data_IF_404966095592
#
_entry.id   IF_404966095592
#
_cell.length_a   1.000
_cell.length_b   1.000
_cell.length_c   1.000
_cell.angle_alpha   90.00
_cell.angle_beta   90.00
_cell.angle_gamma   90.00
#
_symmetry.space_group_name_H-M   'P 1'
#
loop_
_entity.id
_entity.type
_entity.pdbx_description
1 polymer ?
#
# COMPACT_ATOMS: atom_id res chain seq x y z
N UNK A 1 2.65 -21.40 17.78
CA UNK A 1 2.58 -20.76 16.45
C UNK A 1 2.64 -22.57 15.64
N UNK A 2 1.44 -22.65 14.70
CA UNK A 2 1.87 -23.61 13.90
C UNK A 2 2.77 -23.57 12.45
N UNK A 3 3.66 -24.56 11.93
CA UNK A 3 4.41 -24.20 10.94
C UNK A 3 3.80 -23.32 9.67
N UNK A 4 2.88 -23.71 9.63
CA UNK A 4 2.03 -22.85 8.81
C UNK A 4 1.62 -21.08 8.94
N UNK A 5 1.61 -20.78 10.47
CA UNK A 5 1.72 -19.98 10.95
C UNK A 5 2.67 -18.85 10.37
N UNK A 6 3.96 -19.42 10.56
CA UNK A 6 5.46 -19.26 10.32
C UNK A 6 5.64 -18.69 9.08
N UNK A 7 4.94 -19.57 8.32
CA UNK A 7 5.03 -19.05 6.22
C UNK A 7 4.44 -18.36 6.22
N UNK A 8 3.05 -17.93 6.66
CA UNK A 8 1.78 -17.42 5.88
C UNK A 8 2.55 -15.69 6.91
N UNK A 9 3.56 -15.42 7.73
CA UNK A 9 3.97 -14.09 8.27
C UNK A 9 4.85 -13.79 7.93
N UNK A 10 5.74 -14.45 6.98
CA UNK A 10 6.86 -14.17 6.45
C UNK A 10 6.91 -12.98 5.20
N UNK A 11 5.94 -13.49 4.26
CA UNK A 11 5.27 -12.56 3.29
C UNK A 11 4.18 -11.36 3.53
N UNK A 12 4.15 -11.44 4.54
CA UNK A 12 2.90 -10.60 4.86
C UNK A 12 4.10 -8.68 5.39
N UNK A 13 3.12 -7.78 5.01
CA UNK A 13 4.28 -6.65 5.47
C UNK A 13 3.27 -6.31 7.39
N UNK A 14 4.18 -5.71 7.97
CA UNK A 14 3.88 -5.44 9.18
C UNK A 14 3.39 -3.91 9.11
N UNK A 15 1.84 -3.76 9.42
CA UNK A 15 1.24 -3.11 8.96
C UNK A 15 0.21 -2.97 10.49
N UNK A 16 -0.46 -1.88 10.37
CA UNK A 16 -1.59 -1.58 11.26
C UNK A 16 -2.91 -1.31 10.65
N UNK A 17 -4.52 -1.50 11.34
CA UNK A 17 -4.11 -2.33 12.41
C UNK A 17 -4.15 -4.04 11.91
N UNK A 18 -3.60 -4.57 11.06
CA UNK A 18 -3.83 -5.91 10.53
C UNK A 18 -2.40 -5.76 9.54
N UNK A 19 -1.49 -7.51 9.57
CA UNK A 19 -0.42 -7.42 8.53
C UNK A 19 -1.19 -7.48 6.98
N UNK A 20 -0.56 -6.65 6.48
CA UNK A 20 -0.67 -6.55 5.22
C UNK A 20 -0.44 -7.64 4.21
N UNK A 21 -1.07 -8.47 3.21
CA UNK A 21 -2.52 -8.36 3.17
C UNK A 21 -3.30 -9.07 3.74
N UNK A 22 -4.33 -8.68 3.80
CA UNK A 22 -5.46 -9.27 5.14
C UNK A 22 -5.91 -10.67 4.98
N UNK A 23 -6.13 -11.02 3.75
CA UNK A 23 -6.24 -12.92 3.46
C UNK A 23 -5.14 -13.77 4.01
N UNK A 24 -5.08 -14.73 3.86
CA UNK A 24 -3.85 -15.71 4.27
C UNK A 24 -2.97 -15.70 2.93
N UNK A 25 -3.57 -14.91 1.96
CA UNK A 25 -2.12 -14.88 0.71
C UNK A 25 -1.43 -13.92 1.33
N UNK A 26 -0.09 -14.26 0.67
CA UNK A 26 1.04 -13.91 0.33
C UNK A 26 1.29 -12.84 -0.37
N UNK A 27 2.11 -11.77 0.24
CA UNK A 27 2.26 -10.75 -0.68
C UNK A 27 3.03 -10.83 -1.89
N UNK A 28 2.16 -11.04 -3.14
CA UNK A 28 2.57 -11.79 -4.74
C UNK A 28 2.82 -10.54 -5.39
N UNK A 29 4.33 -10.05 -5.73
CA UNK A 29 4.60 -9.34 -7.04
C UNK A 29 3.71 -9.05 -8.13
N UNK A 30 3.33 -10.18 -8.65
CA UNK A 30 2.56 -10.51 -10.11
C UNK A 30 0.69 -10.09 -9.65
N UNK A 31 0.19 -9.46 -8.16
CA UNK A 31 -0.99 -8.94 -8.11
C UNK A 31 -0.74 -7.85 -7.23
N UNK A 32 0.65 -7.41 -6.82
CA UNK A 32 0.97 -6.27 -6.43
C UNK A 32 1.10 -5.23 -7.52
N UNK A 33 0.43 -3.77 -7.12
CA UNK A 33 0.55 -2.67 -8.08
C UNK A 33 1.09 -1.66 -6.67
N UNK A 34 2.28 -0.70 -7.44
CA UNK A 34 2.70 0.63 -6.58
C UNK A 34 1.92 1.95 -7.23
N UNK A 35 1.08 2.23 -6.71
CA UNK A 35 0.36 3.61 -7.15
C UNK A 35 1.20 5.14 -6.43
N UNK A 36 1.93 5.74 -7.28
CA UNK A 36 2.51 6.83 -7.27
C UNK A 36 1.52 8.47 -7.56
N UNK A 37 1.33 9.13 -6.77
CA UNK A 37 0.05 10.08 -6.28
C UNK A 37 1.10 11.34 -6.61
N UNK A 38 0.90 12.09 -8.07
CA UNK A 38 1.21 13.42 -8.00
C UNK A 38 2.61 13.96 -7.70
N UNK A 39 3.34 13.12 -7.37
CA UNK A 39 4.79 13.67 -7.25
C UNK A 39 5.34 14.12 -8.00
N UNK A 40 4.50 15.53 -8.07
CA UNK A 40 5.10 16.83 -9.84
C UNK A 40 5.62 17.91 -9.01
N UNK A 41 6.28 18.47 -9.98
CA UNK A 41 7.00 19.98 -9.18
C UNK A 41 6.23 21.01 -9.30
N UNK A 42 4.87 21.38 -9.12
CA UNK A 42 4.18 21.75 -9.15
C UNK A 42 3.36 21.84 -8.00
N UNK A 43 3.82 20.61 -6.81
CA UNK A 43 3.60 20.30 -6.12
C UNK A 43 4.79 20.14 -4.89
N UNK A 44 5.90 20.11 -5.18
CA UNK A 44 6.91 20.01 -4.74
C UNK A 44 8.02 20.61 -4.73
N UNK A 45 7.85 22.15 -5.64
CA UNK A 45 9.44 22.73 -5.82
C UNK A 45 8.71 23.75 -5.82
N UNK A 46 9.54 24.74 -5.34
CA UNK A 46 9.70 26.48 -5.37
C UNK A 46 9.37 26.93 -6.39
N UNK A 47 8.12 27.79 -6.66
CA UNK A 47 7.43 28.38 -7.69
C UNK A 47 6.25 27.56 -8.69
N UNK A 48 6.03 26.28 -7.80
CA UNK A 48 4.84 25.24 -8.20
C UNK A 48 3.50 25.95 -7.83
N UNK A 49 2.99 25.52 -8.14
CA UNK A 49 1.05 25.88 -7.77
C UNK A 49 1.29 25.55 -6.15
N UNK A 50 1.71 24.83 -5.40
CA UNK A 50 1.36 25.13 -3.99
C UNK A 50 2.36 26.22 -2.94
N UNK A 51 3.23 26.64 -3.80
CA UNK A 51 3.46 28.15 -3.13
C UNK A 51 3.40 28.89 -3.41
N UNK A 52 2.22 29.19 -4.88
CA UNK A 52 1.24 30.01 -5.68
C UNK A 52 -0.06 29.78 -4.76
N UNK A 53 0.23 28.73 -3.97
CA UNK A 53 -0.89 28.73 -3.08
C UNK A 53 -1.16 29.48 -1.40
N UNK A 54 0.46 29.89 -1.15
CA UNK A 54 0.57 30.24 -0.27
C UNK A 54 1.38 29.57 0.73
N UNK A 55 1.29 27.62 0.32
CA UNK A 55 1.70 26.71 1.67
C UNK A 55 3.34 26.80 1.56
N UNK A 56 3.80 26.32 2.26
CA UNK A 56 5.40 25.47 2.80
C UNK A 56 5.42 23.85 1.86
N UNK A 57 6.10 23.65 0.94
CA UNK A 57 6.35 22.76 0.50
C UNK A 57 7.48 21.79 0.62
N UNK A 58 8.33 22.26 1.75
CA UNK A 58 8.73 21.59 2.36
C UNK A 58 8.27 20.36 3.11
N UNK A 59 7.84 20.10 3.66
CA UNK A 59 6.34 18.83 3.85
C UNK A 59 6.26 17.61 2.95
N UNK A 60 5.94 18.08 2.07
CA UNK A 60 6.03 17.41 0.35
C UNK A 60 7.04 17.35 -0.81
N UNK A 61 8.34 17.20 -0.13
CA UNK A 61 9.47 16.91 -0.78
C UNK A 61 10.09 15.80 0.38
N UNK A 62 9.71 16.10 1.64
CA UNK A 62 10.13 15.04 2.57
C UNK A 62 10.24 13.58 2.26
N UNK A 63 9.39 13.06 1.89
CA UNK A 63 8.71 11.68 1.59
C UNK A 63 9.86 11.39 0.28
N UNK A 64 10.19 12.06 -0.49
CA UNK A 64 10.89 11.77 -2.01
C UNK A 64 11.86 11.22 -1.64
N UNK A 65 13.02 10.81 -0.23
CA UNK A 65 14.06 9.89 -0.89
C UNK A 65 13.74 8.27 -0.18
N UNK A 66 12.54 8.33 0.48
CA UNK A 66 11.56 7.03 0.72
C UNK A 66 10.97 6.69 -0.65
N UNK A 67 10.17 7.31 -0.97
CA UNK A 67 9.51 6.61 -1.93
C UNK A 67 10.53 6.64 -3.53
N UNK A 68 11.42 7.17 -3.76
CA UNK A 68 12.48 6.72 -4.48
C UNK A 68 13.03 5.41 -4.42
N UNK A 69 13.40 5.21 -2.90
CA UNK A 69 13.94 3.36 -2.55
C UNK A 69 12.46 2.38 -2.48
N UNK A 70 11.81 2.69 -2.34
CA UNK A 70 10.27 2.20 -2.64
C UNK A 70 9.98 1.84 -4.20
N UNK A 71 9.95 2.91 -5.07
CA UNK A 71 10.21 2.57 -6.57
C UNK A 71 11.32 1.41 -6.88
N UNK A 72 12.72 1.69 -6.45
CA UNK A 72 13.53 1.25 -6.68
C UNK A 72 13.53 -0.24 -6.32
N UNK A 73 12.64 -0.74 -5.10
CA UNK A 73 12.16 -2.26 -4.78
C UNK A 73 11.11 -2.68 -5.50
N UNK A 74 10.02 -1.95 -5.61
CA UNK A 74 8.85 -2.50 -6.90
C UNK A 74 9.57 -2.84 -8.16
N UNK A 75 10.47 -2.24 -8.79
CA UNK A 75 11.22 -2.80 -9.73
C UNK A 75 12.29 -3.81 -9.39
N UNK A 76 12.55 -3.58 -8.50
CA UNK A 76 13.38 -5.37 -8.61
C UNK A 76 12.85 -6.01 -8.70
N UNK A 77 11.55 -6.22 -7.85
CA UNK A 77 11.01 -7.24 -7.81
C UNK A 77 9.73 -7.29 -8.64
N UNK A 78 9.50 -6.62 -10.23
CA UNK A 78 8.52 -6.67 -11.04
C UNK A 78 7.44 -6.05 -10.41
N UNK A 79 7.05 -5.43 -9.39
CA UNK A 79 6.22 -4.83 -8.93
C UNK A 79 5.64 -3.54 -10.03
N UNK A 80 4.20 -3.83 -10.27
CA UNK A 80 3.67 -2.73 -11.55
C UNK A 80 3.84 -1.22 -10.93
N UNK A 81 4.32 -0.56 -11.70
CA UNK A 81 4.68 1.00 -10.93
C UNK A 81 3.82 1.70 -11.96
N UNK A 82 2.28 2.62 -11.20
CA UNK A 82 1.43 3.76 -11.71
C UNK A 82 1.85 4.84 -11.23
N UNK A 83 1.61 6.16 -12.09
CA UNK A 83 2.10 7.25 -11.58
C UNK A 83 0.76 8.09 -12.07
N UNK A 84 0.35 8.98 -11.39
CA UNK A 84 -0.57 10.16 -10.93
C UNK A 84 0.16 11.57 -11.65
N UNK A 85 -0.48 12.37 -12.45
CA UNK A 85 -0.39 13.53 -12.77
C UNK A 85 -1.73 14.36 -12.53
N UNK A 86 -1.91 15.57 -11.96
CA UNK A 86 -3.27 16.50 -11.82
C UNK A 86 -2.74 17.37 -12.68
N UNK A 87 -3.75 17.74 -13.76
CA UNK A 87 -3.50 18.67 -14.61
C UNK A 87 -4.46 18.92 -15.89
N UNK A 88 -4.58 19.86 -16.76
CA UNK A 88 -5.37 20.11 -17.61
C UNK A 88 -4.45 20.22 -18.77
N UNK A 89 -5.51 20.10 -19.42
CA UNK A 89 -4.96 19.87 -20.92
C UNK A 89 -4.56 21.53 -21.70
N UNK A 90 -3.29 21.60 -22.24
CA UNK A 90 -3.17 23.23 -22.92
C UNK A 90 -4.48 23.75 -23.27
N UNK A 91 -5.28 23.92 -23.85
CA UNK A 91 -6.28 24.54 -24.36
C UNK A 91 -7.57 24.51 -22.93
N UNK A 92 -7.47 23.90 -22.38
CA UNK A 92 -8.22 23.75 -21.03
C UNK A 92 -9.68 23.77 -20.94
N UNK A 93 -9.58 23.15 -22.36
CA UNK A 93 -11.07 22.05 -22.87
C UNK A 93 -11.97 21.37 -21.59
N UNK A 94 -10.69 20.85 -20.87
CA UNK A 94 -11.06 19.84 -19.52
C UNK A 94 -11.43 20.55 -18.03
N UNK A 95 -10.93 21.76 -18.33
CA UNK A 95 -11.70 22.59 -16.94
C UNK A 95 -12.46 23.22 -17.00
N UNK A 96 -13.84 22.44 -16.06
CA UNK A 96 -15.09 22.49 -16.14
C UNK A 96 -15.24 24.45 -15.30
N UNK A 97 -16.40 24.89 -15.64
CA UNK A 97 -16.58 26.30 -15.42
C UNK A 97 -16.77 26.05 -13.66
N UNK A 98 -17.08 24.77 -13.13
CA UNK A 98 -17.14 25.00 -11.55
C UNK A 98 -15.61 24.81 -10.90
N UNK A 99 -14.67 24.21 -11.67
CA UNK A 99 -12.94 24.37 -10.84
C UNK A 99 -12.70 25.22 -11.71
N UNK A 100 -12.63 26.28 -12.63
CA UNK A 100 -12.34 27.56 -12.80
C UNK A 100 -12.47 28.69 -11.41
N UNK A 101 -14.07 28.71 -10.99
CA UNK A 101 -14.53 29.09 -10.14
C UNK A 101 -13.80 28.55 -8.90
N UNK A 102 -13.71 27.53 -8.25
CA UNK A 102 -12.94 27.26 -7.34
C UNK A 102 -11.50 27.41 -6.94
N UNK A 103 -10.40 27.55 -8.49
CA UNK A 103 -9.32 27.90 -8.48
C UNK A 103 -9.02 29.71 -7.91
N UNK A 104 -9.97 30.26 -9.08
CA UNK A 104 -10.50 31.26 -8.77
C UNK A 104 -10.75 32.10 -7.20
N UNK A 105 -11.65 31.13 -6.54
CA UNK A 105 -11.71 31.68 -5.17
C UNK A 105 -10.70 31.47 -3.91
N UNK A 106 -9.80 30.44 -4.57
CA UNK A 106 -8.46 30.16 -3.50
C UNK A 106 -7.56 30.52 -3.97
N UNK A 107 -7.53 31.85 -4.74
CA UNK A 107 -6.54 32.71 -5.04
C UNK A 107 -4.99 32.44 -6.14
N UNK A 108 -5.85 31.19 -6.63
CA UNK A 108 -5.19 30.49 -8.18
C UNK A 108 -5.91 30.63 -9.26
N UNK A 109 -5.41 31.03 -10.29
CA UNK A 109 -5.65 30.89 -11.75
C UNK A 109 -5.36 29.83 -12.58
N UNK A 110 -5.77 28.48 -12.95
CA UNK A 110 -4.96 27.51 -13.76
C UNK A 110 -4.91 28.00 -14.75
N UNK A 111 -3.44 27.31 -15.92
CA UNK A 111 -3.46 28.10 -16.59
C UNK A 111 -2.85 29.58 -16.63
N UNK A 112 -2.74 29.99 -15.45
CA UNK A 112 -1.49 31.45 -15.42
C UNK A 112 -0.49 30.87 -15.28
N UNK A 113 0.48 32.01 -15.89
CA UNK A 113 2.07 31.98 -15.92
C UNK A 113 2.44 31.80 -14.16
N UNK A 114 3.44 30.56 -14.12
CA UNK A 114 4.30 31.06 -12.96
C UNK A 114 5.61 30.75 -13.54
N UNK A 115 6.45 30.29 -12.05
CA UNK A 115 7.68 30.40 -12.42
C UNK A 115 8.17 28.87 -13.15
N UNK A 116 7.38 28.01 -13.47
CA UNK A 116 7.81 26.71 -13.90
C UNK A 116 6.62 26.58 -15.31
N UNK A 117 6.14 27.42 -15.43
CA UNK A 117 5.31 27.41 -17.00
C UNK A 117 4.16 27.44 -15.98
N UNK A 118 3.44 27.22 -17.06
CA UNK A 118 1.27 27.62 -17.14
C UNK A 118 1.50 26.64 -15.83
N UNK A 119 0.46 27.04 -14.31
CA UNK A 119 0.46 26.15 -13.43
C UNK A 119 -0.58 25.38 -14.01
N UNK A 120 -0.55 24.20 -13.54
CA UNK A 120 -1.53 22.66 -13.99
C UNK A 120 -1.89 22.19 -14.87
N UNK A 121 -0.88 23.11 -15.92
CA UNK A 121 -0.78 22.66 -17.56
C UNK A 121 -0.19 21.88 -18.15
N UNK A 122 -0.59 20.77 -18.62
CA UNK A 122 0.32 19.03 -19.02
C UNK A 122 1.58 20.05 -19.96
N UNK A 123 2.35 19.32 -19.92
CA UNK A 123 3.05 19.31 -20.70
C UNK A 123 4.66 20.85 -20.68
N UNK A 124 3.65 21.47 -19.23
CA UNK A 124 4.71 22.24 -19.04
C UNK A 124 5.73 22.07 -17.97
N UNK A 125 6.77 22.39 -17.46
CA UNK A 125 7.42 22.31 -16.66
C UNK A 125 7.30 22.13 -15.18
N UNK A 126 6.34 22.28 -14.70
CA UNK A 126 5.43 22.41 -13.27
C UNK A 126 4.66 21.40 -13.14
N UNK A 127 4.29 20.44 -14.55
CA UNK A 127 3.19 19.42 -14.75
C UNK A 127 4.59 18.12 -14.17
N UNK A 128 5.52 18.23 -14.69
CA UNK A 128 6.29 17.03 -14.93
C UNK A 128 6.34 15.88 -13.35
N UNK A 129 6.46 15.13 -13.21
CA UNK A 129 6.76 14.66 -11.97
C UNK A 129 8.30 14.62 -11.70
N UNK A 130 8.59 14.75 -10.47
CA UNK A 130 9.88 15.22 -10.03
C UNK A 130 11.19 14.11 -10.03
N UNK A 131 12.05 14.52 -10.84
CA UNK A 131 13.71 13.31 -10.61
C UNK A 131 13.67 12.29 -9.88
N UNK A 132 12.99 12.34 -8.70
CA UNK A 132 13.60 11.32 -7.49
C UNK A 132 11.93 10.50 -7.58
N UNK A 133 10.94 10.50 -8.56
CA UNK A 133 10.02 9.59 -9.14
C UNK A 133 9.82 9.41 -10.17
N UNK A 134 10.58 9.93 -11.01
CA UNK A 134 10.63 9.60 -12.45
C UNK A 134 9.95 8.38 -13.18
N UNK A 135 9.08 8.34 -14.02
CA UNK A 135 8.65 6.90 -14.47
C UNK A 135 9.34 6.21 -15.17
N UNK A 136 9.64 5.08 -15.59
CA UNK A 136 10.63 4.09 -16.19
C UNK A 136 9.56 3.97 -17.62
N UNK A 137 10.32 3.46 -18.71
CA UNK A 137 9.57 2.95 -19.72
C UNK A 137 8.56 1.45 -19.24
N UNK A 138 7.42 1.98 -19.67
CA UNK A 138 6.47 0.75 -19.28
C UNK A 138 6.03 0.80 -18.27
N UNK A 139 6.04 1.93 -17.33
CA UNK A 139 5.10 2.53 -16.45
C UNK A 139 4.17 3.44 -16.65
N UNK A 140 2.94 3.39 -16.47
CA UNK A 140 1.80 3.82 -16.76
C UNK A 140 1.74 5.02 -15.98
N UNK A 141 1.54 6.29 -17.26
CA UNK A 141 1.36 7.71 -16.12
C UNK A 141 0.20 8.62 -16.57
N UNK A 142 -1.00 8.74 -15.59
CA UNK A 142 -2.52 8.48 -15.32
C UNK A 142 -2.33 10.25 -15.27
N UNK A 143 -2.90 10.66 -16.56
CA UNK A 143 -3.57 12.80 -16.51
C UNK A 143 -4.42 12.12 -15.82
N UNK A 144 -5.10 12.92 -14.68
CA UNK A 144 -6.21 13.49 -13.95
C UNK A 144 -6.54 14.85 -13.87
N UNK A 145 -7.99 15.57 -13.91
CA UNK A 145 -8.27 16.72 -13.31
C UNK A 145 -8.87 16.86 -12.23
N UNK A 146 -9.62 15.56 -11.49
CA UNK A 146 -10.00 15.51 -10.33
C UNK A 146 -8.32 15.12 -9.31
N UNK A 147 -9.13 14.96 -7.65
CA UNK A 147 -8.30 15.00 -6.90
C UNK A 147 -7.99 12.86 -6.82
N UNK A 148 -8.98 12.68 -6.76
CA UNK A 148 -9.14 11.15 -7.18
C UNK A 148 -8.76 11.24 -8.42
N UNK A 149 -8.13 9.67 -8.19
CA UNK A 149 -6.92 9.39 -9.33
C UNK A 149 -8.44 8.32 -10.47
N UNK A 150 -9.35 7.97 -10.10
CA UNK A 150 -9.57 7.10 -10.80
C UNK A 150 -11.22 7.59 -11.48
N UNK A 151 -11.81 9.11 -11.06
CA UNK A 151 -12.49 9.65 -11.71
C UNK A 151 -12.19 10.50 -12.85
N UNK A 152 -12.72 9.64 -14.08
CA UNK A 152 -12.40 10.07 -15.41
C UNK A 152 -11.38 9.90 -16.15
N UNK A 153 -10.71 8.57 -15.58
CA UNK A 153 -9.36 8.33 -16.55
C UNK A 153 -9.69 6.75 -16.25
N UNK A 154 -8.60 6.16 -16.90
CA UNK A 154 -8.44 4.53 -17.18
C UNK A 154 -7.87 4.03 -16.19
N UNK A 155 -7.70 4.22 -14.94
CA UNK A 155 -6.66 3.99 -14.23
C UNK A 155 -7.44 2.15 -13.82
N UNK A 156 -8.77 2.31 -13.03
CA UNK A 156 -9.48 0.84 -13.03
C UNK A 156 -9.11 0.18 -13.97
N UNK A 157 -9.27 0.70 -15.07
CA UNK A 157 -9.01 -0.19 -15.96
C UNK A 157 -7.96 -1.40 -16.42
N UNK A 158 -6.68 -0.21 -16.27
CA UNK A 158 -5.47 -0.67 -16.19
C UNK A 158 -5.18 -1.65 -15.68
N UNK A 159 -5.36 -1.14 -14.09
CA UNK A 159 -4.79 -2.21 -12.66
C UNK A 159 -5.71 -3.26 -13.15
N UNK A 160 -6.76 -3.42 -13.50
CA UNK A 160 -7.78 -4.84 -13.72
C UNK A 160 -7.08 -5.58 -15.10
N UNK A 161 -6.92 -4.94 -16.27
CA UNK A 161 -5.58 -4.88 -17.11
C UNK A 161 -4.52 -6.20 -16.29
N UNK A 162 -3.56 -5.66 -15.74
CA UNK A 162 -2.83 -6.30 -15.37
C UNK A 162 -3.15 -6.72 -14.07
N UNK A 163 -4.33 -6.95 -13.60
CA UNK A 163 -4.14 -8.25 -12.45
C UNK A 163 -4.26 -7.78 -10.98
N UNK A 164 -4.27 -6.60 -10.89
CA UNK A 164 -3.95 -6.29 -9.51
C UNK A 164 -4.65 -6.24 -8.57
N UNK A 165 -4.69 -6.87 -7.67
CA UNK A 165 -5.35 -7.19 -5.70
C UNK A 165 -5.10 -6.55 -4.86
N UNK A 166 -3.46 -5.85 -4.77
CA UNK A 166 -2.97 -5.30 -3.60
C UNK A 166 -2.36 -4.27 -4.43
N UNK A 167 -2.93 -2.90 -4.02
CA UNK A 167 -2.59 -1.67 -4.32
C UNK A 167 -1.66 -0.79 -2.95
N UNK A 168 -0.49 -0.40 -3.45
CA UNK A 168 0.16 0.32 -2.25
C UNK A 168 0.38 1.63 -3.01
N UNK A 169 -0.12 2.60 -1.66
CA UNK A 169 -0.53 3.85 -2.16
C UNK A 169 0.80 4.70 -1.63
N UNK A 170 1.47 5.57 -2.25
CA UNK A 170 1.73 6.76 -1.92
C UNK A 170 1.84 7.53 -2.69
N UNK A 171 2.47 9.07 -2.05
CA UNK A 171 2.76 10.48 -3.12
C UNK A 171 1.74 11.71 -2.12
N UNK A 172 1.54 12.83 -2.72
CA UNK A 172 0.93 14.04 -2.59
C UNK A 172 -0.14 14.21 -3.05
N UNK A 173 -0.94 15.14 -2.20
CA UNK A 173 -1.26 15.42 -0.83
C UNK A 173 -1.66 14.23 -0.24
N UNK A 174 -1.30 13.67 1.48
CA UNK A 174 -1.90 12.77 1.85
C UNK A 174 -3.25 12.94 2.20
N UNK A 175 -3.92 14.45 2.30
CA UNK A 175 -4.96 14.50 2.54
C UNK A 175 -6.14 15.09 1.89
N UNK A 176 -5.59 14.74 0.81
CA UNK A 176 -6.73 15.57 -0.89
C UNK A 176 -6.49 14.19 -1.54
N UNK A 177 -5.33 14.22 -2.55
CA UNK A 177 -5.28 13.57 -3.79
C UNK A 177 -5.22 11.56 -3.44
N UNK A 178 -4.10 11.66 -2.44
CA UNK A 178 -3.80 10.44 -1.81
C UNK A 178 -5.04 9.87 -0.97
N UNK A 179 -5.91 10.47 -0.10
CA UNK A 179 -6.83 9.95 0.57
C UNK A 179 -8.07 9.61 -0.19
N UNK A 180 -8.56 10.57 -0.85
CA UNK A 180 -9.45 10.49 -2.20
C UNK A 180 -9.14 9.33 -2.85
N UNK A 181 -8.27 8.96 -3.62
CA UNK A 181 -7.27 8.03 -4.23
C UNK A 181 -7.78 6.80 -3.98
N UNK A 182 -7.51 6.83 -2.60
CA UNK A 182 -7.38 5.55 -0.87
C UNK A 182 -8.80 5.08 -0.74
N UNK A 183 -9.63 6.03 -0.64
CA UNK A 183 -10.92 5.64 -0.38
C UNK A 183 -11.56 5.18 -1.45
N UNK A 184 -11.59 5.75 -2.68
CA UNK A 184 -12.15 4.88 -3.20
C UNK A 184 -11.87 3.40 -4.22
N UNK A 185 -10.43 3.31 -3.93
CA UNK A 185 -9.60 1.99 -4.38
C UNK A 185 -10.35 1.19 -3.33
N UNK A 186 -10.58 1.69 -2.18
CA UNK A 186 -11.06 0.25 -0.91
C UNK A 186 -12.37 0.39 -1.45
N UNK A 187 -13.32 1.21 -2.16
CA UNK A 187 -14.66 1.26 -2.09
C UNK A 187 -15.06 0.20 -3.16
N UNK A 188 -13.96 0.33 -4.33
CA UNK A 188 -14.19 -0.33 -5.65
C UNK A 188 -13.55 -2.09 -5.04
N UNK A 189 -12.83 -2.21 -3.98
CA UNK A 189 -12.58 -3.43 -3.59
C UNK A 189 -13.54 -4.28 -2.93
N UNK A 190 -14.73 -3.35 -2.54
CA UNK A 190 -15.27 -4.18 -1.81
C UNK A 190 -16.22 -5.12 -3.17
N UNK A 191 -16.32 -4.57 -3.99
CA UNK A 191 -17.05 -5.32 -5.19
C UNK A 191 -16.12 -6.15 -6.19
N UNK A 192 -14.94 -5.98 -5.81
CA UNK A 192 -13.69 -6.04 -6.56
C UNK A 192 -12.60 -6.78 -5.83
N UNK A 193 -11.31 -6.57 -6.06
CA UNK A 193 -10.50 -7.29 -5.11
C UNK A 193 -9.20 -6.30 -4.85
N UNK A 194 -9.38 -5.02 -4.80
CA UNK A 194 -8.53 -4.25 -4.58
C UNK A 194 -8.42 -4.11 -3.11
N UNK A 195 -7.18 -4.48 -2.37
CA UNK A 195 -6.65 -4.30 -0.77
C UNK A 195 -5.44 -3.29 -0.83
N UNK A 196 -5.91 -1.94 0.02
CA UNK A 196 -5.39 -0.73 0.01
C UNK A 196 -4.27 -1.05 1.22
N UNK A 197 -2.76 -0.78 0.73
CA UNK A 197 -1.69 -0.34 1.97
C UNK A 197 -1.29 0.84 1.96
N UNK A 198 -1.57 2.05 2.70
CA UNK A 198 -0.62 2.87 2.22
C UNK A 198 0.52 3.31 3.21
N UNK A 199 1.80 3.99 2.77
CA UNK A 199 3.13 3.96 3.37
C UNK A 199 3.12 5.44 3.71
N UNK A 200 2.57 5.45 5.03
CA UNK A 200 2.56 7.10 5.70
C UNK A 200 3.76 7.56 5.81
N UNK A 201 4.93 7.33 5.41
CA UNK A 201 6.20 8.19 5.44
C UNK A 201 6.69 8.23 3.93
N UNK A 202 5.60 7.69 2.99
CA UNK A 202 5.80 8.16 1.54
C UNK A 202 4.96 8.92 1.36
N UNK A 203 4.32 9.71 2.02
CA UNK A 203 3.34 10.90 1.57
C UNK A 203 3.78 11.50 2.48
N UNK A 204 3.25 12.82 1.93
CA UNK A 204 3.61 14.45 1.90
C UNK A 204 2.17 15.37 2.39
N UNK A 205 1.96 15.85 3.45
CA UNK A 205 0.91 16.34 3.49
C UNK A 205 1.40 17.82 4.61
N UNK A 206 0.75 19.38 3.91
CA UNK A 206 1.43 20.57 4.65
C UNK A 206 1.22 20.94 6.16
N UNK A 207 0.09 20.26 6.44
CA UNK A 207 -0.76 20.27 7.82
C UNK A 207 -0.06 18.87 8.64
N UNK A 208 0.53 18.96 9.72
CA UNK A 208 1.14 17.56 10.14
C UNK A 208 -0.11 17.31 10.66
N UNK A 209 -1.13 17.76 11.16
CA UNK A 209 -2.23 17.74 12.08
C UNK A 209 -3.06 16.70 11.18
N UNK A 210 -3.36 17.26 10.04
CA UNK A 210 -3.75 16.77 8.99
C UNK A 210 -3.59 15.02 8.62
N UNK A 211 -2.18 15.53 8.60
CA UNK A 211 -1.41 14.15 8.40
C UNK A 211 -1.73 12.92 8.70
N UNK A 212 -1.37 13.30 10.33
CA UNK A 212 -2.06 12.26 11.81
C UNK A 212 -3.20 11.65 11.45
N UNK A 213 -4.25 12.59 11.38
CA UNK A 213 -5.47 12.26 11.54
C UNK A 213 -6.05 11.53 10.28
N UNK A 214 -5.95 11.82 9.16
CA UNK A 214 -6.11 11.39 7.72
C UNK A 214 -4.99 9.41 8.12
N UNK A 215 -3.97 9.63 8.54
CA UNK A 215 -3.23 8.17 8.67
C UNK A 215 -4.16 7.44 9.64
N UNK A 216 -4.81 8.17 11.10
CA UNK A 216 -5.07 7.63 11.81
C UNK A 216 -6.57 6.87 11.02
N UNK A 217 -6.99 7.59 10.33
CA UNK A 217 -8.91 7.36 9.92
C UNK A 217 -8.49 5.99 8.67
N UNK A 218 -7.31 5.33 8.18
CA UNK A 218 -7.23 4.47 7.76
C UNK A 218 -7.63 3.27 8.45
N UNK A 219 -7.55 3.11 9.98
CA UNK A 219 -6.68 2.36 10.59
C UNK A 219 -7.82 2.29 11.50
N UNK A 220 -9.16 2.90 11.69
CA UNK A 220 -10.17 3.06 11.88
C UNK A 220 -10.95 1.28 11.81
N UNK A 221 -12.34 1.21 12.40
CA UNK A 221 -13.21 -0.02 12.20
C UNK A 221 -12.22 -1.02 11.70
N UNK A 222 -10.94 -1.34 12.47
CA UNK A 222 -10.04 -2.75 11.69
C UNK A 222 -9.88 -2.56 10.44
N UNK A 223 -9.55 -1.32 10.33
CA UNK A 223 -8.99 -0.77 8.63
C UNK A 223 -10.02 -0.62 7.48
N UNK A 224 -10.31 0.61 7.97
CA UNK A 224 -11.64 1.26 7.15
C UNK A 224 -11.33 1.34 5.66
N UNK A 225 -9.95 1.85 5.55
CA UNK A 225 -9.84 2.22 3.99
C UNK A 225 -7.98 0.97 3.88
N UNK A 226 -7.91 -0.29 4.40
CA UNK A 226 -7.07 -0.93 4.20
C UNK A 226 -5.95 -0.47 5.47
N UNK A 227 -4.87 -1.16 5.06
CA UNK A 227 -3.91 -1.18 6.17
C UNK A 227 -2.50 0.47 5.70
N UNK A 228 -2.14 0.80 7.05
CA UNK A 228 -0.78 1.55 7.14
C UNK A 228 0.59 0.96 7.66
N UNK A 229 1.43 1.04 6.77
CA UNK A 229 2.76 0.78 7.17
C UNK A 229 3.83 1.93 6.66
N UNK A 230 5.17 1.95 7.41
CA UNK A 230 6.14 2.38 7.02
C UNK A 230 6.50 1.91 5.83
N UNK A 231 7.59 2.17 4.78
CA UNK A 231 8.78 2.16 3.71
C UNK A 231 9.16 0.95 4.11
N UNK A 232 9.72 1.24 5.59
CA UNK A 232 10.82 0.07 6.43
C UNK A 232 9.85 -1.27 6.33
N UNK A 233 9.16 -1.12 6.66
CA UNK A 233 8.59 -2.45 7.14
C UNK A 233 7.78 -2.82 5.47
N UNK A 234 7.54 -2.68 4.72
CA UNK A 234 7.55 -2.43 3.24
C UNK A 234 8.69 -3.03 2.70
N UNK A 235 9.68 -2.22 2.59
CA UNK A 235 10.95 -2.73 1.74
C UNK A 235 11.43 -4.60 2.25
N UNK A 236 11.11 -4.17 4.05
CA UNK A 236 11.77 -5.11 4.78
C UNK A 236 10.50 -6.81 4.05
N UNK A 237 9.41 -6.83 3.98
CA UNK A 237 8.94 -7.83 3.19
C UNK A 237 9.11 -8.00 2.35
N UNK A 238 9.84 -7.13 1.02
CA UNK A 238 10.19 -7.16 -0.15
C UNK A 238 11.32 -7.75 -0.17
N UNK A 239 12.52 -7.97 0.81
CA UNK A 239 13.63 -8.82 0.99
C UNK A 239 13.40 -9.98 1.58
N UNK A 240 12.31 -9.89 2.46
CA UNK A 240 12.28 -11.29 2.82
C UNK A 240 11.86 -12.00 1.46
N UNK A 241 11.00 -11.64 0.35
CA UNK A 241 10.64 -12.60 -0.88
C UNK A 241 11.65 -13.54 -1.24
N UNK A 242 12.99 -12.88 -1.12
CA UNK A 242 14.02 -13.41 -1.80
C UNK A 242 14.25 -14.45 -1.01
N UNK A 243 14.28 -14.81 0.19
CA UNK A 243 14.56 -15.52 1.00
C UNK A 243 14.22 -17.13 1.05
N UNK A 244 15.04 -17.88 1.16
CA UNK A 244 14.70 -19.70 1.01
C UNK A 244 14.11 -19.70 2.26
N UNK A 245 13.33 -20.27 2.18
CA UNK A 245 12.62 -21.00 3.39
C UNK A 245 13.76 -21.72 4.68
N UNK A 246 13.78 -21.25 5.89
CA UNK A 246 15.12 -21.21 6.54
C UNK A 246 14.65 -23.49 6.70
N UNK A 247 15.60 -24.10 7.11
CA UNK A 247 15.83 -25.05 7.58
C UNK A 247 14.71 -25.87 8.45
N UNK A 248 14.35 -26.75 8.24
CA UNK A 248 13.21 -27.59 9.01
C UNK A 248 14.10 -27.60 10.20
N UNK A 249 13.60 -27.18 11.74
CA UNK A 249 14.14 -27.07 13.02
C UNK A 249 14.68 -28.64 13.25
N UNK A 250 15.45 -28.92 13.05
CA UNK A 250 16.03 -30.48 13.55
C UNK A 250 15.02 -31.03 14.94
N UNK A 251 14.14 -31.33 14.90
CA UNK A 251 13.57 -32.10 16.54
C UNK A 251 14.57 -32.59 17.10
N UNK A 252 15.15 -32.41 18.10
CA UNK A 252 16.01 -33.06 19.09
C UNK A 252 15.60 -34.85 18.70
N UNK A 253 16.16 -35.86 18.49
CA UNK A 253 16.17 -37.19 18.64
C UNK A 253 15.48 -37.36 19.89
N UNK A 254 14.02 -37.49 19.78
CA UNK A 254 13.12 -38.18 20.87
C UNK A 254 14.00 -39.58 21.32
N UNK A 255 14.77 -39.49 22.82
CA UNK A 255 15.08 -40.69 23.71
C UNK A 255 14.19 -41.46 24.12
N UNK A 256 13.98 -42.88 22.97
CA UNK A 256 12.83 -43.72 23.22
C UNK A 256 13.19 -44.00 25.11
N UNK A 257 11.43 -44.34 25.86
CA UNK A 257 11.93 -44.28 27.15
C UNK A 257 12.32 -45.46 27.45
N UNK A 258 13.51 -45.99 28.04
CA UNK A 258 14.20 -46.80 28.81
C UNK A 258 13.14 -48.06 28.99
N UNK A 259 12.91 -49.14 28.44
CA UNK A 259 12.22 -50.02 28.77
C UNK A 259 12.58 -50.99 30.57
N UNK A 260 11.49 -50.55 31.01
CA UNK A 260 11.73 -51.16 32.11
C UNK A 260 11.61 -52.57 32.01
N UNK A 261 12.80 -53.51 32.25
CA UNK A 261 12.92 -55.12 32.42
C UNK A 261 11.69 -55.52 33.29
N UNK A 262 10.74 -56.34 32.42
CA UNK A 262 10.04 -56.85 33.39
C UNK A 262 10.55 -58.35 33.91
N UNK A 263 10.36 -58.34 35.16
CA UNK A 263 11.11 -59.49 36.01
C UNK A 263 9.50 -60.43 35.93
N UNK A 264 9.33 -61.29 35.74
CA UNK A 264 8.68 -62.62 36.00
C UNK A 264 8.74 -63.10 37.55
N UNK A 265 7.46 -63.11 38.05
CA UNK A 265 7.13 -63.86 39.55
C UNK A 265 6.08 -64.19 39.69
N UNK A 266 5.78 -65.91 39.62
CA UNK A 266 4.94 -66.75 39.44
C UNK A 266 3.61 -66.42 39.91
N UNK A 267 2.64 -67.60 39.64
CA UNK A 267 1.58 -67.54 39.41
C UNK A 267 0.52 -68.48 41.01
N UNK A 268 -0.26 -67.55 41.91
CA UNK A 268 -1.21 -68.69 42.67
C UNK A 268 -2.82 -67.75 42.64
N UNK A 269 -3.57 -68.91 42.76
CA UNK A 269 -4.75 -68.20 43.15
C UNK A 269 -6.25 -68.43 42.65
N UNK A 270 -7.00 -69.20 42.26
CA UNK A 270 -8.13 -69.64 42.15
C UNK A 270 -9.15 -69.01 42.97
N UNK A 271 -10.40 -67.94 42.80
CA UNK A 271 -11.53 -67.78 43.17
C UNK A 271 -12.55 -66.76 42.59
N UNK A 272 -13.60 -67.80 41.53
CA UNK A 272 -14.96 -67.64 41.49
C UNK A 272 -15.98 -66.52 42.07
N UNK A 273 -16.34 -65.75 40.96
CA UNK A 273 -18.48 -65.27 41.13
C UNK A 273 -18.10 -64.49 39.96
N UNK A 274 -19.27 -64.38 38.85
CA UNK A 274 -20.42 -64.78 38.65
C UNK A 274 -21.40 -62.65 38.56
N UNK A 275 -22.03 -63.28 37.53
CA UNK A 275 -23.41 -62.64 36.90
C UNK A 275 -23.28 -61.00 37.34
N UNK A 276 -24.31 -60.35 36.44
CA UNK A 276 -24.92 -60.19 35.54
C UNK A 276 -25.16 -58.94 35.23
N UNK A 277 -25.35 -59.13 33.66
CA UNK A 277 -26.43 -58.50 32.78
C UNK A 277 -26.73 -57.13 33.03
N UNK A 278 -27.15 -56.15 31.40
CA UNK A 278 -28.23 -54.78 31.78
C UNK A 278 -27.95 -54.26 30.64
N UNK A 279 -28.60 -54.35 29.62
CA UNK A 279 -28.77 -53.76 28.54
C UNK A 279 -29.90 -52.06 28.90
N UNK A 280 -29.11 -51.36 28.44
CA UNK A 280 -30.14 -50.09 27.18
C UNK A 280 -28.65 -48.91 26.51
#
# INVERSE_FOLDING_TARGET
PRPTDLVEARHKIAARPFAFPLGGDALDPATTALLVIDLQRDFCDEGGYMCAMGYDVAPLREPLPKVQAVLRACRAKSIRCFHTRQGYRPDLADLSAYARRKFKRAGVTVGAAGPLGRLFVRGEPGSEIVEAARPREGEPVIDKTANDAFIGTDLDRLLRCAGVRHLVVVGNTLDCCVHSTLRHANDLGLFQHYETLLLSDCCGCVDARLKRSFVESVCLEGGLFGAVATSAHFLDALRRLDAAPPPPKETPPTTPPSARSSQMGSPIGIATKATVAGAL
#
